data_IF_162627570525
#
_entry.id   IF_162627570525
#
_cell.length_a   1.000
_cell.length_b   1.000
_cell.length_c   1.000
_cell.angle_alpha   90.00
_cell.angle_beta   90.00
_cell.angle_gamma   90.00
#
_symmetry.space_group_name_H-M   'P 1'
#
loop_
_entity.id
_entity.type
_entity.pdbx_description
1 polymer ?
#
# COMPACT_ATOMS: atom_id res chain seq x y z
N UNK A 1 21.93 -16.80 24.99
CA UNK A 1 21.55 -16.61 23.74
C UNK A 1 20.56 -15.94 23.47
N UNK A 2 19.52 -14.46 23.48
CA UNK A 2 18.68 -14.36 23.22
C UNK A 2 18.03 -15.35 21.97
N UNK A 3 17.02 -15.74 21.75
CA UNK A 3 16.23 -16.23 20.65
C UNK A 3 15.42 -15.35 19.97
N UNK A 4 15.83 -15.04 18.71
CA UNK A 4 15.58 -13.96 17.83
C UNK A 4 13.87 -14.73 17.54
N UNK A 5 13.04 -13.67 17.35
CA UNK A 5 11.34 -14.35 16.88
C UNK A 5 11.99 -15.22 15.05
N UNK A 6 11.73 -16.22 15.35
CA UNK A 6 11.55 -17.03 13.57
C UNK A 6 10.45 -16.29 13.44
N UNK A 7 10.53 -15.68 11.97
CA UNK A 7 9.10 -15.06 11.36
C UNK A 7 9.73 -13.48 10.58
N UNK A 8 9.28 -12.89 10.20
CA UNK A 8 9.20 -11.18 9.28
C UNK A 8 9.79 -11.13 10.38
N UNK A 9 11.17 -10.60 9.91
CA UNK A 9 12.26 -9.53 10.10
C UNK A 9 11.91 -7.75 10.12
N UNK A 10 11.31 -7.83 9.21
CA UNK A 10 11.33 -6.48 8.54
C UNK A 10 10.18 -6.52 7.19
N UNK A 11 9.43 -5.57 7.19
CA UNK A 11 8.54 -5.33 5.73
C UNK A 11 8.72 -4.18 5.62
N UNK A 12 9.08 -3.67 4.27
CA UNK A 12 8.68 -2.26 4.03
C UNK A 12 7.72 -2.17 2.56
N UNK A 13 7.02 -1.35 2.20
CA UNK A 13 6.14 -1.38 1.20
C UNK A 13 4.98 -0.31 1.11
N UNK A 14 4.90 -0.32 -0.41
CA UNK A 14 3.18 0.76 -0.66
C UNK A 14 2.66 0.40 -1.35
N UNK A 15 1.37 0.64 -0.60
CA UNK A 15 -0.02 -0.20 -1.14
C UNK A 15 -1.24 0.39 -1.41
N UNK A 16 -2.44 0.07 -1.85
CA UNK A 16 -3.57 0.68 -2.53
C UNK A 16 -4.42 0.04 -1.55
N UNK A 17 -5.25 0.87 -0.79
CA UNK A 17 -6.50 0.58 -0.05
C UNK A 17 -7.77 0.91 -1.07
N UNK A 18 -9.05 -0.15 -0.72
CA UNK A 18 -10.36 0.22 -1.57
C UNK A 18 -11.12 1.44 -0.78
N UNK A 19 -10.62 1.94 0.22
CA UNK A 19 -11.04 2.76 1.27
C UNK A 19 -10.51 3.74 1.28
N UNK A 20 -9.54 3.95 0.69
CA UNK A 20 -8.43 5.20 -0.16
C UNK A 20 -8.19 5.03 -1.28
N UNK A 21 -9.06 5.43 -1.96
CA UNK A 21 -8.77 4.90 -3.45
C UNK A 21 -7.59 5.50 -4.01
N UNK A 22 -7.51 7.21 -3.52
CA UNK A 22 -6.78 8.37 -4.23
C UNK A 22 -5.86 8.24 -3.23
N UNK A 23 -5.33 7.80 -2.36
CA UNK A 23 -4.10 8.07 -1.27
C UNK A 23 -3.36 6.46 -1.38
N UNK A 24 -1.95 6.90 -2.01
CA UNK A 24 -0.99 5.36 -1.42
C UNK A 24 -0.85 5.67 0.16
N UNK A 25 -0.75 4.41 0.60
CA UNK A 25 0.22 4.31 1.77
C UNK A 25 1.06 3.78 1.68
N UNK A 26 2.15 3.58 2.74
CA UNK A 26 3.06 3.20 3.00
C UNK A 26 3.00 2.39 4.33
N UNK A 27 3.42 1.29 4.60
CA UNK A 27 3.92 0.49 5.85
C UNK A 27 5.36 0.32 5.84
N UNK A 28 5.82 -0.21 7.38
CA UNK A 28 7.12 -0.91 7.60
C UNK A 28 6.61 -1.64 8.72
N UNK A 29 7.23 -2.53 8.63
CA UNK A 29 7.39 -3.96 10.55
C UNK A 29 8.73 -3.82 10.35
N UNK A 30 9.03 -3.78 11.58
CA UNK A 30 10.08 -4.52 12.05
C UNK A 30 10.09 -5.07 13.65
N UNK A 31 10.46 -6.11 13.83
CA UNK A 31 10.03 -6.78 14.58
C UNK A 31 8.80 -6.93 14.69
N UNK A 32 8.23 -6.65 16.55
CA UNK A 32 6.47 -7.01 16.45
C UNK A 32 5.94 -5.33 16.23
N UNK A 33 6.55 -3.93 15.99
CA UNK A 33 6.11 -2.86 15.23
C UNK A 33 5.81 -3.02 14.00
N UNK A 34 4.79 -2.24 13.84
CA UNK A 34 4.12 -2.13 12.53
C UNK A 34 3.93 -0.62 12.70
N UNK A 35 3.87 0.32 11.21
CA UNK A 35 3.71 1.77 11.15
C UNK A 35 3.29 1.90 9.92
N UNK A 36 1.98 2.60 9.56
CA UNK A 36 1.23 2.95 8.63
C UNK A 36 1.16 4.09 8.01
N UNK A 37 1.47 5.09 7.12
CA UNK A 37 1.02 6.25 6.92
C UNK A 37 0.98 6.69 4.99
N UNK A 38 0.72 7.77 5.09
CA UNK A 38 0.12 8.83 3.73
C UNK A 38 1.75 8.65 3.10
N UNK A 39 1.66 8.10 1.57
CA UNK A 39 2.59 8.59 0.80
C UNK A 39 2.09 9.41 -0.76
N UNK A 40 0.97 10.13 0.25
CA UNK A 40 0.88 11.11 -1.08
C UNK A 40 -0.29 10.45 -2.15
N UNK A 41 -0.68 10.98 -3.04
CA UNK A 41 -1.92 10.76 -3.95
C UNK A 41 -1.39 9.98 -4.78
N UNK A 42 -1.95 9.05 -5.57
CA UNK A 42 -1.87 8.53 -6.72
C UNK A 42 -1.83 9.32 -7.47
N UNK A 43 -1.11 9.30 -8.82
CA UNK A 43 -0.59 10.41 -9.83
C UNK A 43 -2.28 9.88 -11.03
N UNK A 44 -3.07 9.16 -10.54
CA UNK A 44 -4.29 8.56 -11.22
C UNK A 44 -5.29 9.32 -10.89
N UNK A 45 -5.23 9.72 -9.48
CA UNK A 45 -5.90 10.91 -8.52
C UNK A 45 -5.67 12.11 -8.95
N UNK A 46 -4.87 12.46 -9.41
CA UNK A 46 -4.77 14.56 -10.21
C UNK A 46 -5.02 14.50 -11.45
N UNK A 47 -5.40 15.39 -11.67
CA UNK A 47 -5.64 16.21 -13.06
C UNK A 47 -4.34 17.19 -13.97
N UNK A 48 -3.52 17.00 -13.24
CA UNK A 48 -2.20 18.05 -13.10
C UNK A 48 -1.00 17.50 -12.67
N UNK A 49 -0.09 17.41 -13.64
CA UNK A 49 1.15 16.71 -13.01
C UNK A 49 2.27 17.78 -13.46
N UNK A 50 2.24 19.06 -13.79
CA UNK A 50 3.29 19.83 -14.22
C UNK A 50 3.94 20.35 -12.61
N UNK A 51 3.59 19.91 -11.45
CA UNK A 51 4.15 19.88 -10.22
C UNK A 51 5.31 18.66 -9.46
N UNK A 52 5.16 17.84 -10.56
CA UNK A 52 5.22 16.07 -10.37
C UNK A 52 6.99 16.31 -10.60
N UNK A 53 7.84 16.00 -9.38
CA UNK A 53 9.14 15.43 -9.87
C UNK A 53 8.74 14.53 -11.42
N UNK A 54 10.38 14.31 -12.30
CA UNK A 54 10.44 13.98 -13.49
C UNK A 54 10.53 12.26 -13.35
N UNK A 55 11.07 12.10 -12.02
CA UNK A 55 11.63 10.53 -12.10
C UNK A 55 10.19 9.56 -12.06
N UNK A 56 9.16 11.13 -10.98
CA UNK A 56 8.20 9.90 -10.14
C UNK A 56 7.40 9.94 -11.41
N UNK A 57 7.02 10.66 -12.44
CA UNK A 57 5.96 10.51 -13.55
C UNK A 57 6.63 9.61 -14.12
N UNK A 58 7.98 9.34 -14.62
CA UNK A 58 8.39 8.40 -15.27
C UNK A 58 8.25 6.88 -14.51
N UNK A 59 8.59 6.88 -13.46
CA UNK A 59 7.92 5.68 -12.52
C UNK A 59 6.38 5.03 -12.95
N UNK A 60 5.69 6.03 -12.63
CA UNK A 60 4.26 5.82 -13.07
C UNK A 60 3.97 5.57 -14.32
N UNK A 61 4.55 5.83 -15.55
CA UNK A 61 4.36 5.81 -16.59
C UNK A 61 4.72 4.15 -17.06
N UNK A 62 5.80 3.79 -16.45
CA UNK A 62 6.21 2.54 -16.39
C UNK A 62 5.41 1.72 -16.29
N UNK A 63 4.55 1.55 -14.87
CA UNK A 63 3.66 0.55 -14.56
C UNK A 63 2.29 0.77 -14.50
N UNK A 64 2.06 2.18 -15.97
CA UNK A 64 0.46 2.46 -15.93
C UNK A 64 -0.36 1.56 -16.46
N UNK A 65 -1.53 1.51 -15.62
CA UNK A 65 -2.39 0.36 -16.24
C UNK A 65 -3.78 1.60 -16.36
N UNK A 66 -3.89 0.80 -17.52
CA UNK A 66 -5.79 1.58 -18.34
C UNK A 66 -6.68 1.75 -17.18
N UNK A 67 -6.89 1.20 -16.49
CA UNK A 67 -8.03 1.13 -15.55
C UNK A 67 -7.38 1.99 -14.31
N UNK A 68 -6.57 1.53 -13.53
CA UNK A 68 -6.40 1.56 -12.28
C UNK A 68 -4.63 2.70 -12.17
N UNK A 69 -4.44 3.48 -13.57
CA UNK A 69 -2.99 4.31 -13.41
C UNK A 69 -2.23 3.96 -13.04
N UNK A 70 -1.56 4.45 -11.52
CA UNK A 70 -0.28 4.25 -11.24
C UNK A 70 -0.51 3.91 -9.45
N UNK A 71 -1.97 3.34 -9.44
CA UNK A 71 -2.25 2.51 -8.20
C UNK A 71 -1.69 1.03 -8.24
N UNK A 72 -0.93 0.87 -7.13
CA UNK A 72 -0.60 -0.59 -7.15
C UNK A 72 -0.36 -1.12 -5.59
N UNK A 73 0.13 -2.12 -5.56
CA UNK A 73 0.59 -2.71 -4.25
C UNK A 73 2.48 -3.21 -4.19
N UNK A 74 3.08 -2.94 -3.73
CA UNK A 74 4.10 -2.93 -3.67
C UNK A 74 4.97 -3.62 -2.46
N UNK A 75 5.69 -5.11 -1.86
CA UNK A 75 6.16 -5.17 -0.76
C UNK A 75 7.49 -5.60 -0.77
N UNK A 76 7.87 -5.08 0.29
CA UNK A 76 9.57 -6.46 0.14
C UNK A 76 9.56 -6.85 2.03
N UNK A 77 9.98 -7.85 1.99
CA UNK A 77 9.52 -8.50 3.14
C UNK A 77 10.90 -9.29 3.50
N UNK A 78 11.58 -8.89 4.43
CA UNK A 78 12.71 -10.01 5.19
C UNK A 78 12.46 -10.82 6.15
N UNK A 79 12.62 -12.52 6.07
CA UNK A 79 12.00 -12.91 7.09
C UNK A 79 13.56 -14.29 7.11
N UNK A 80 13.36 -14.61 8.46
CA UNK A 80 14.48 -15.37 8.90
C UNK A 80 13.35 -16.49 9.21
N UNK A 81 14.12 -17.96 8.19
CA UNK A 81 12.98 -19.04 8.35
C UNK A 81 11.62 -19.41 8.22
N UNK A 82 11.21 -18.29 7.79
CA UNK A 82 9.44 -18.16 7.08
C UNK A 82 9.80 -18.43 5.79
N UNK A 83 8.31 -19.69 5.71
CA UNK A 83 7.98 -19.46 4.16
C UNK A 83 7.66 -18.10 3.21
N UNK A 84 7.87 -18.30 2.40
CA UNK A 84 7.42 -17.19 2.19
C UNK A 84 6.53 -17.42 1.00
N UNK A 85 6.17 -18.94 0.87
CA UNK A 85 4.66 -19.19 0.33
C UNK A 85 3.52 -18.42 1.38
N UNK A 86 3.43 -19.11 2.58
CA UNK A 86 2.63 -18.43 3.42
C UNK A 86 2.52 -17.03 3.30
N UNK A 87 3.55 -15.80 3.28
CA UNK A 87 3.53 -14.81 3.40
C UNK A 87 2.60 -14.21 1.84
N UNK A 88 3.07 -14.63 0.79
CA UNK A 88 2.68 -14.46 -0.27
C UNK A 88 0.85 -15.12 -0.16
N UNK A 89 0.98 -15.52 0.37
CA UNK A 89 -0.88 -15.90 0.40
C UNK A 89 -1.45 -15.47 1.64
N UNK A 90 -1.11 -14.94 2.55
CA UNK A 90 -1.30 -13.89 3.15
C UNK A 90 -1.37 -12.26 2.50
N UNK A 91 -1.14 -12.26 1.96
CA UNK A 91 -1.19 -11.18 1.14
C UNK A 91 -2.56 -10.78 0.03
N UNK A 92 -2.36 -12.20 -0.69
CA UNK A 92 -3.19 -12.23 -1.41
C UNK A 92 -4.61 -12.86 -0.75
N UNK A 93 -4.37 -13.08 0.17
CA UNK A 93 -5.91 -13.57 0.55
C UNK A 93 -6.62 -12.12 1.43
N UNK A 94 -5.67 -10.68 1.33
CA UNK A 94 -6.05 -9.43 1.79
C UNK A 94 -6.39 -8.92 0.69
N UNK A 95 -6.03 -9.12 -0.81
CA UNK A 95 -6.68 -8.74 -1.98
C UNK A 95 -8.40 -8.55 -1.71
N UNK A 96 -8.49 -7.37 -2.45
CA UNK A 96 -10.20 -7.44 -2.74
C UNK A 96 -10.27 -8.43 -3.87
N UNK A 97 -11.76 -9.12 -3.55
CA UNK A 97 -12.25 -9.66 -4.54
C UNK A 97 -12.40 -9.72 -6.11
N UNK A 98 -12.41 -10.21 -7.00
CA UNK A 98 -12.77 -9.76 -8.36
C UNK A 98 -14.61 -8.92 -8.36
N UNK A 99 -15.17 -9.49 -7.33
CA UNK A 99 -16.69 -8.85 -7.61
C UNK A 99 -16.54 -7.17 -6.28
N UNK A 100 -15.82 -7.52 -5.23
CA UNK A 100 -15.87 -5.97 -4.59
C UNK A 100 -14.86 -4.99 -5.79
N UNK A 101 -13.28 -5.28 -6.45
CA UNK A 101 -12.77 -4.92 -7.39
C UNK A 101 -13.66 -4.08 -8.49
N UNK A 102 -15.04 -4.96 -8.99
CA UNK A 102 -15.71 -4.61 -9.80
C UNK A 102 -16.85 -3.47 -9.43
N UNK A 103 -17.24 -3.81 -8.25
CA UNK A 103 -17.81 -2.39 -7.62
C UNK A 103 -17.35 -1.18 -7.57
N UNK A 104 -16.15 -0.66 -7.63
CA UNK A 104 -15.60 0.10 -7.94
C UNK A 104 -15.87 1.61 -7.07
N UNK A 105 -14.92 2.69 -7.05
CA UNK A 105 -14.85 3.73 -6.65
C UNK A 105 -15.86 4.27 -5.24
N UNK A 106 -17.41 4.24 -6.48
CA UNK A 106 -18.76 4.61 -5.52
C UNK A 106 -19.27 3.08 -4.22
N UNK A 107 -18.62 1.97 -3.97
CA UNK A 107 -18.92 1.49 -3.46
C UNK A 107 -17.84 1.28 -2.71
N UNK A 108 -17.02 1.58 -3.20
CA UNK A 108 -15.21 1.67 -1.81
C UNK A 108 -15.45 2.42 -0.98
N UNK A 109 -16.24 3.71 -1.39
CA UNK A 109 -16.22 4.80 0.12
C UNK A 109 -17.09 4.15 1.31
N UNK A 110 -17.74 3.42 1.08
CA UNK A 110 -18.78 2.43 2.17
C UNK A 110 -18.11 1.39 2.59
N UNK A 111 -16.76 1.26 2.51
CA UNK A 111 -15.98 0.20 2.69
C UNK A 111 -15.13 0.43 4.19
N UNK A 112 -15.26 -0.09 5.18
CA UNK A 112 -14.92 -0.08 6.77
C UNK A 112 -12.71 0.20 6.13
N UNK A 113 -12.79 1.02 7.09
CA UNK A 113 -11.00 1.70 6.85
C UNK A 113 -10.71 1.08 8.35
N UNK A 114 -10.18 -0.18 8.15
CA UNK A 114 -8.95 -0.63 9.22
C UNK A 114 -7.82 0.07 9.99
N UNK A 115 -7.62 1.46 9.08
CA UNK A 115 -6.38 2.19 9.85
C UNK A 115 -7.08 3.40 10.02
N UNK A 116 -7.28 4.10 11.53
CA UNK A 116 -7.93 5.03 11.97
C UNK A 116 -7.17 6.52 11.79
N UNK A 117 -5.74 6.20 10.94
CA UNK A 117 -5.28 7.22 11.06
C UNK A 117 -5.99 8.13 10.04
N UNK A 118 -5.95 9.30 10.47
CA UNK A 118 -6.84 10.61 9.69
C UNK A 118 -5.62 11.22 8.91
N UNK A 119 -5.90 12.25 7.85
CA UNK A 119 -4.56 12.91 7.15
C UNK A 119 -3.95 13.73 7.78
N UNK A 120 -4.69 14.44 9.19
CA UNK A 120 -4.13 15.58 9.97
C UNK A 120 -3.32 15.73 10.80
N UNK A 121 -2.28 14.40 10.76
CA UNK A 121 -1.17 13.95 11.45
C UNK A 121 -0.04 13.90 10.93
N UNK A 122 0.35 14.41 9.28
CA UNK A 122 1.48 14.85 8.78
C UNK A 122 1.51 16.04 8.63
N UNK A 123 1.07 16.70 8.67
CA UNK A 123 0.93 18.39 8.72
C UNK A 123 2.36 18.74 9.88
N UNK A 124 2.64 18.22 10.40
CA UNK A 124 3.42 18.73 11.80
C UNK A 124 5.02 17.85 11.68
N UNK A 125 5.41 17.18 10.90
CA UNK A 125 6.50 16.98 10.93
C UNK A 125 7.86 17.54 9.23
#
# INVERSE_FOLDING_TARGET
MPIQPRGVVRTKGRFWLASRPDTALWLESAGGGLQIGHAGPWLAAIDDWDGVDADRRAMAALNWDPYYGDRGQEFVVLTDGADHAEITAALHEALVTDAELAAGLSAWDGYHDPYLFTDREDELR
#
